data_IF_618084610337
#
_entry.id   IF_618084610337
#
_cell.length_a   1.000
_cell.length_b   1.000
_cell.length_c   1.000
_cell.angle_alpha   90.00
_cell.angle_beta   90.00
_cell.angle_gamma   90.00
#
_symmetry.space_group_name_H-M   'P 1'
#
loop_
_entity.id
_entity.type
_entity.pdbx_description
1 polymer ?
#
# COMPACT_ATOMS: atom_id res chain seq x y z
N UNK A 1 -28.53 -15.85 -8.90
CA UNK A 1 -28.38 -16.78 -8.83
C UNK A 1 -28.00 -17.16 -10.66
N UNK A 2 -26.32 -16.73 -11.13
CA UNK A 2 -26.56 -16.92 -12.75
C UNK A 2 -26.97 -18.66 -12.80
N UNK A 3 -28.28 -18.60 -13.90
CA UNK A 3 -28.42 -20.13 -14.70
C UNK A 3 -27.52 -20.66 -15.46
N UNK A 4 -27.46 -22.20 -15.17
CA UNK A 4 -26.60 -23.06 -16.89
C UNK A 4 -27.54 -23.11 -17.60
N UNK A 5 -26.85 -22.90 -18.59
CA UNK A 5 -27.46 -23.39 -19.42
C UNK A 5 -27.68 -25.01 -20.03
N UNK A 6 -28.19 -25.70 -21.24
CA UNK A 6 -28.68 -26.95 -20.79
C UNK A 6 -26.98 -27.32 -21.38
N UNK A 7 -26.56 -27.28 -22.28
CA UNK A 7 -24.94 -27.42 -22.41
C UNK A 7 -23.69 -27.88 -21.24
N UNK A 8 -24.25 -26.51 -20.15
CA UNK A 8 -23.39 -26.63 -18.84
C UNK A 8 -23.93 -27.54 -17.78
N UNK A 9 -25.71 -27.53 -18.30
CA UNK A 9 -26.20 -28.65 -17.34
C UNK A 9 -25.83 -30.44 -18.06
N UNK A 10 -25.65 -30.88 -19.29
CA UNK A 10 -25.32 -31.70 -19.77
C UNK A 10 -24.05 -32.05 -18.95
N UNK A 11 -22.32 -30.38 -19.24
CA UNK A 11 -21.38 -31.04 -18.93
C UNK A 11 -20.99 -31.22 -17.26
N UNK A 12 -21.68 -30.64 -16.80
CA UNK A 12 -21.96 -31.04 -14.85
C UNK A 12 -22.26 -32.42 -14.60
N UNK A 13 -23.28 -32.70 -15.26
CA UNK A 13 -23.68 -34.18 -15.14
C UNK A 13 -22.93 -35.31 -15.63
N UNK A 14 -22.46 -34.59 -16.74
CA UNK A 14 -21.15 -35.76 -17.51
C UNK A 14 -19.89 -35.41 -16.18
N UNK A 15 -19.89 -34.70 -15.50
CA UNK A 15 -18.28 -34.49 -14.74
C UNK A 15 -19.44 -34.96 -13.30
N UNK A 16 -20.26 -35.36 -12.98
CA UNK A 16 -20.58 -36.29 -11.93
C UNK A 16 -20.69 -34.94 -10.44
N UNK A 17 -20.66 -33.63 -11.10
CA UNK A 17 -21.25 -32.77 -9.94
C UNK A 17 -22.14 -32.59 -9.46
N UNK A 18 -23.66 -33.04 -11.12
CA UNK A 18 -24.79 -32.88 -10.40
C UNK A 18 -25.48 -34.57 -10.53
N UNK A 19 -26.35 -35.09 -9.93
CA UNK A 19 -27.24 -35.85 -10.51
C UNK A 19 -28.05 -35.98 -11.30
N UNK A 20 -28.97 -37.02 -11.87
CA UNK A 20 -29.81 -37.01 -13.26
C UNK A 20 -31.02 -36.36 -12.69
N UNK A 21 -31.56 -36.46 -11.18
CA UNK A 21 -32.85 -35.99 -11.06
C UNK A 21 -32.62 -34.35 -10.94
N UNK A 22 -31.68 -33.61 -10.82
CA UNK A 22 -30.87 -32.15 -10.48
C UNK A 22 -31.28 -31.59 -11.84
N UNK A 23 -30.45 -32.38 -12.71
CA UNK A 23 -30.38 -32.29 -14.18
C UNK A 23 -31.50 -32.14 -14.87
N UNK A 24 -32.66 -32.78 -14.42
CA UNK A 24 -34.20 -32.93 -14.98
C UNK A 24 -34.78 -31.66 -14.34
N UNK A 25 -34.62 -31.49 -13.37
CA UNK A 25 -35.50 -30.29 -12.44
C UNK A 25 -34.83 -29.11 -13.23
N UNK A 26 -33.43 -28.66 -13.29
CA UNK A 26 -32.62 -27.84 -14.03
C UNK A 26 -33.54 -27.59 -15.00
N UNK A 27 -33.57 -28.72 -16.14
CA UNK A 27 -33.97 -28.49 -17.36
C UNK A 27 -35.42 -27.96 -17.66
N UNK A 28 -36.45 -28.23 -16.56
CA UNK A 28 -38.10 -27.83 -16.30
C UNK A 28 -37.97 -26.60 -16.27
N UNK A 29 -36.96 -26.24 -14.86
CA UNK A 29 -37.09 -24.67 -14.95
C UNK A 29 -37.18 -24.09 -16.27
N UNK A 30 -35.82 -24.40 -16.97
CA UNK A 30 -35.61 -23.86 -18.55
C UNK A 30 -36.42 -24.26 -19.53
N UNK A 31 -37.22 -24.96 -18.78
CA UNK A 31 -38.83 -25.54 -20.31
C UNK A 31 -40.12 -24.28 -19.94
N UNK A 32 -39.93 -24.00 -18.68
CA UNK A 32 -41.19 -23.42 -18.35
C UNK A 32 -40.63 -21.61 -18.12
N UNK A 33 -39.78 -21.34 -18.74
CA UNK A 33 -39.34 -20.24 -18.75
C UNK A 33 -39.64 -19.87 -20.36
N UNK A 34 -38.85 -21.03 -21.07
CA UNK A 34 -38.92 -20.35 -22.88
C UNK A 34 -40.73 -19.84 -23.39
N UNK A 35 -41.78 -20.70 -22.38
CA UNK A 35 -43.14 -20.31 -22.57
C UNK A 35 -43.65 -19.39 -22.26
N UNK A 36 -42.92 -19.02 -21.23
CA UNK A 36 -43.24 -17.02 -20.25
C UNK A 36 -43.13 -16.19 -21.46
N UNK A 37 -44.91 -15.52 -21.66
CA UNK A 37 -43.84 -13.67 -22.79
C UNK A 37 -43.37 -13.14 -22.43
N UNK A 38 -42.06 -12.79 -22.69
CA UNK A 38 -41.31 -11.84 -22.27
C UNK A 38 -41.60 -10.62 -22.59
N UNK A 39 -42.61 -9.49 -21.59
CA UNK A 39 -42.58 -8.58 -21.92
C UNK A 39 -41.97 -7.48 -22.32
N UNK A 40 -42.01 -7.26 -23.23
CA UNK A 40 -41.01 -6.35 -24.39
C UNK A 40 -40.71 -4.60 -23.98
N UNK A 41 -41.90 -4.34 -22.99
CA UNK A 41 -41.94 -3.07 -22.65
C UNK A 41 -41.47 -3.12 -21.24
N UNK A 42 -40.08 -2.92 -20.69
CA UNK A 42 -39.40 -3.10 -20.13
C UNK A 42 -37.85 -2.01 -20.61
N UNK A 43 -37.72 -0.93 -20.38
CA UNK A 43 -36.92 -0.25 -21.00
C UNK A 43 -35.51 -1.23 -20.60
N UNK A 44 -34.84 -0.98 -21.15
CA UNK A 44 -33.58 -1.70 -21.47
C UNK A 44 -32.37 -1.66 -20.28
N UNK A 45 -33.23 -2.34 -19.12
CA UNK A 45 -32.14 -2.68 -17.69
C UNK A 45 -30.75 -3.05 -18.22
N UNK A 46 -29.97 -2.84 -18.92
CA UNK A 46 -28.50 -3.44 -19.02
C UNK A 46 -28.54 -4.41 -18.07
N UNK A 47 -28.43 -5.22 -18.40
CA UNK A 47 -28.50 -6.60 -17.37
C UNK A 47 -27.17 -6.85 -16.90
N UNK A 48 -26.47 -5.96 -16.20
CA UNK A 48 -25.04 -6.15 -15.73
C UNK A 48 -25.02 -7.90 -15.59
N UNK A 49 -23.96 -8.29 -16.73
CA UNK A 49 -23.90 -9.48 -17.13
C UNK A 49 -23.56 -10.36 -15.67
N UNK A 50 -24.29 -10.69 -14.56
CA UNK A 50 -23.66 -11.14 -13.63
C UNK A 50 -23.04 -12.32 -13.77
N UNK A 51 -22.33 -12.80 -14.72
CA UNK A 51 -21.45 -13.70 -15.20
C UNK A 51 -19.58 -13.25 -14.51
N UNK A 52 -19.45 -13.77 -13.24
CA UNK A 52 -17.54 -13.96 -13.07
C UNK A 52 -17.16 -14.23 -14.19
N UNK A 53 -16.45 -12.88 -14.95
CA UNK A 53 -15.51 -13.43 -16.03
C UNK A 53 -14.34 -13.36 -15.02
N UNK A 54 -14.03 -14.52 -14.60
CA UNK A 54 -12.49 -14.79 -14.16
C UNK A 54 -11.18 -14.90 -15.38
N UNK A 55 -11.10 -13.73 -15.24
CA UNK A 55 -10.20 -13.39 -16.21
C UNK A 55 -10.26 -11.75 -16.16
N UNK A 56 -11.55 -10.87 -15.96
CA UNK A 56 -11.85 -9.45 -15.80
C UNK A 56 -10.85 -8.61 -14.61
N UNK A 57 -11.10 -9.50 -13.44
CA UNK A 57 -10.20 -8.91 -12.50
C UNK A 57 -9.16 -9.03 -12.32
N UNK A 58 -8.63 -9.76 -13.25
CA UNK A 58 -6.69 -9.33 -13.21
C UNK A 58 -6.50 -7.84 -14.06
N UNK A 59 -7.52 -7.74 -15.22
CA UNK A 59 -7.52 -6.14 -16.18
C UNK A 59 -7.86 -5.22 -14.88
N UNK A 60 -8.75 -5.53 -14.29
CA UNK A 60 -9.52 -4.24 -13.30
C UNK A 60 -8.08 -4.21 -11.84
N UNK A 61 -7.78 -5.10 -11.91
CA UNK A 61 -6.32 -4.93 -10.87
C UNK A 61 -5.33 -4.34 -11.44
N UNK A 62 -4.50 -4.69 -12.51
CA UNK A 62 -3.78 -4.06 -13.05
C UNK A 62 -4.32 -2.34 -13.76
N UNK A 63 -5.82 -1.75 -14.35
CA UNK A 63 -5.71 -0.54 -14.03
C UNK A 63 -5.39 0.01 -13.34
N UNK A 64 -6.15 -0.79 -12.03
CA UNK A 64 -5.95 0.38 -10.50
C UNK A 64 -4.36 0.42 -10.03
N UNK A 65 -3.83 -0.87 -10.28
CA UNK A 65 -2.16 -1.06 -10.40
C UNK A 65 -1.43 0.25 -11.17
N UNK A 66 -1.78 0.72 -12.14
CA UNK A 66 -1.42 1.48 -12.99
C UNK A 66 -1.70 3.06 -12.71
N UNK A 67 -3.15 2.59 -12.65
CA UNK A 67 -3.51 4.29 -11.36
C UNK A 67 -2.61 4.74 -10.32
N UNK A 68 -1.95 3.45 -9.23
CA UNK A 68 -1.40 3.86 -8.59
C UNK A 68 -0.33 4.40 -8.40
N UNK A 69 0.69 3.89 -9.40
CA UNK A 69 1.66 4.22 -9.91
C UNK A 69 1.81 5.55 -10.62
N UNK A 70 1.15 6.11 -11.30
CA UNK A 70 0.59 7.42 -12.03
C UNK A 70 0.53 8.50 -10.51
N UNK A 71 -0.17 7.93 -9.44
CA UNK A 71 -0.34 9.07 -8.40
C UNK A 71 0.86 8.94 -7.86
N UNK A 72 1.33 7.75 -6.97
CA UNK A 72 2.73 7.50 -6.30
C UNK A 72 3.86 8.65 -7.19
N UNK A 73 3.89 8.38 -8.91
CA UNK A 73 4.74 9.76 -8.99
C UNK A 73 4.23 11.14 -9.05
N UNK A 74 2.98 11.26 -8.94
CA UNK A 74 2.90 12.74 -8.68
C UNK A 74 3.13 12.98 -7.14
N UNK A 75 2.53 12.76 -6.23
CA UNK A 75 3.13 12.39 -5.16
C UNK A 75 4.25 12.43 -4.74
N UNK A 76 5.30 11.86 -5.29
CA UNK A 76 6.52 11.96 -5.25
C UNK A 76 6.99 13.27 -5.90
N UNK A 77 6.77 13.98 -7.06
CA UNK A 77 7.08 15.15 -7.50
C UNK A 77 6.43 16.17 -6.24
N UNK A 78 4.87 16.02 -6.37
CA UNK A 78 4.42 17.24 -5.13
C UNK A 78 5.12 17.31 -3.86
N UNK A 79 6.00 16.22 -3.72
CA UNK A 79 6.83 15.59 -2.51
C UNK A 79 8.11 16.82 -2.08
N UNK A 80 8.63 16.34 -3.58
CA UNK A 80 10.27 17.19 -3.59
C UNK A 80 9.70 18.78 -3.97
N UNK A 81 8.61 19.31 -4.41
CA UNK A 81 8.22 20.41 -4.77
C UNK A 81 7.65 20.99 -2.86
N UNK A 82 6.83 20.35 -2.37
CA UNK A 82 6.64 20.96 -1.29
C UNK A 82 7.98 20.83 -0.19
N UNK A 83 9.24 20.36 -0.13
CA UNK A 83 10.27 19.95 0.59
C UNK A 83 10.98 21.49 0.17
N UNK A 84 11.02 21.66 -0.96
CA UNK A 84 11.98 23.27 -1.88
C UNK A 84 11.02 23.99 -1.21
N UNK A 85 9.53 24.34 -1.27
CA UNK A 85 9.17 25.32 -1.10
C UNK A 85 8.89 25.66 0.32
N UNK A 86 9.40 24.44 1.32
CA UNK A 86 9.10 24.37 3.17
C UNK A 86 10.37 25.12 3.88
N UNK A 87 11.44 24.60 2.51
CA UNK A 87 12.74 25.17 3.01
C UNK A 87 12.78 27.02 2.85
N UNK A 88 12.43 27.51 1.40
CA UNK A 88 12.42 29.24 1.58
C UNK A 88 11.14 29.76 2.07
N UNK A 89 10.51 29.26 2.97
CA UNK A 89 9.12 29.87 3.74
C UNK A 89 9.41 29.91 4.90
N UNK A 90 10.38 28.95 5.23
CA UNK A 90 10.63 28.81 7.23
C UNK A 90 11.45 27.60 7.81
N UNK A 91 11.98 27.01 6.81
CA UNK A 91 13.00 26.43 7.03
C UNK A 91 12.38 24.82 7.18
N UNK A 92 12.72 24.64 9.16
CA UNK A 92 12.74 23.76 10.21
C UNK A 92 10.60 23.80 10.20
N UNK A 93 10.43 24.88 10.71
CA UNK A 93 9.12 25.05 11.10
C UNK A 93 8.19 24.63 9.88
N UNK A 94 8.35 25.35 8.34
CA UNK A 94 8.16 25.01 6.72
C UNK A 94 8.53 23.12 6.63
N UNK A 95 9.24 23.16 6.73
CA UNK A 95 8.86 21.33 7.08
C UNK A 95 8.26 20.12 7.86
N UNK A 96 8.49 20.81 9.49
CA UNK A 96 7.18 20.25 10.39
C UNK A 96 5.87 20.59 9.74
N UNK A 97 5.29 21.61 8.71
CA UNK A 97 4.21 22.12 8.55
C UNK A 97 3.66 20.92 7.32
N UNK A 98 5.07 21.12 6.34
CA UNK A 98 4.66 20.11 5.50
C UNK A 98 4.38 18.76 5.70
N UNK A 99 5.33 18.06 6.83
CA UNK A 99 4.95 16.63 7.14
C UNK A 99 3.75 16.30 7.77
N UNK A 100 2.95 17.29 8.39
CA UNK A 100 1.48 17.68 8.54
C UNK A 100 0.40 17.13 7.60
N UNK A 101 0.68 18.09 6.51
CA UNK A 101 0.61 18.12 5.01
C UNK A 101 0.21 16.16 4.47
N UNK A 102 1.57 15.38 4.90
CA UNK A 102 1.36 14.44 4.61
C UNK A 102 1.54 13.47 5.17
N UNK A 103 1.05 13.30 6.13
CA UNK A 103 0.60 12.77 7.41
C UNK A 103 -1.06 13.00 7.03
N UNK A 104 -1.54 13.91 6.84
CA UNK A 104 -3.36 14.17 6.41
C UNK A 104 -3.35 13.33 5.26
N UNK A 105 -2.55 13.29 4.35
CA UNK A 105 -2.16 12.64 2.89
C UNK A 105 -2.49 10.71 3.46
N UNK A 106 -1.50 10.80 3.88
CA UNK A 106 -1.35 9.17 4.36
C UNK A 106 -2.90 8.70 5.01
N UNK A 107 -3.43 10.01 5.75
CA UNK A 107 -4.26 9.55 6.36
C UNK A 107 -5.60 9.07 5.22
N UNK A 108 -5.55 9.58 3.93
CA UNK A 108 -6.45 9.49 2.88
C UNK A 108 -5.82 8.40 2.31
N UNK A 109 -4.88 8.34 1.84
CA UNK A 109 -3.73 7.08 0.90
C UNK A 109 -3.94 6.09 1.48
N UNK A 110 -3.58 5.93 2.79
CA UNK A 110 -3.37 4.71 3.87
C UNK A 110 -4.35 4.29 4.13
N UNK A 111 -5.46 4.69 5.06
CA UNK A 111 -6.39 4.08 5.77
C UNK A 111 -8.11 4.09 4.57
N UNK A 112 -8.05 5.16 4.38
CA UNK A 112 -9.45 5.42 3.38
C UNK A 112 -9.40 4.74 1.74
N UNK A 113 -8.23 5.00 1.10
CA UNK A 113 -8.05 4.42 -0.10
C UNK A 113 -7.23 2.96 -0.19
N UNK A 114 -6.66 3.22 0.48
CA UNK A 114 -5.92 1.69 1.28
C UNK A 114 -5.15 1.43 0.03
N UNK A 115 -4.37 2.38 -0.87
CA UNK A 115 -3.32 2.48 -1.83
C UNK A 115 -1.76 2.10 -1.51
N UNK A 116 -1.49 0.96 -1.90
CA UNK A 116 -0.11 0.58 -0.72
C UNK A 116 0.88 1.29 -1.63
N UNK A 117 1.28 1.46 -2.90
CA UNK A 117 2.31 2.04 -3.48
C UNK A 117 2.36 4.02 -3.17
N UNK A 118 0.92 4.57 -3.33
CA UNK A 118 1.22 5.44 -3.06
C UNK A 118 1.24 6.31 -1.21
N UNK A 119 0.88 4.87 -0.20
CA UNK A 119 1.12 5.44 1.49
C UNK A 119 2.95 5.05 0.94
N UNK A 120 3.43 3.89 0.62
CA UNK A 120 4.86 4.07 0.71
C UNK A 120 5.61 5.61 0.56
N UNK A 121 5.49 6.34 -0.87
CA UNK A 121 6.07 7.33 -1.05
C UNK A 121 5.47 8.28 -0.27
N UNK A 122 4.38 8.01 0.12
CA UNK A 122 3.61 9.27 1.43
C UNK A 122 4.81 9.07 2.86
N UNK A 123 4.82 7.85 3.20
CA UNK A 123 5.40 7.37 4.10
C UNK A 123 6.68 7.41 4.16
N UNK A 124 7.89 7.28 3.19
CA UNK A 124 8.91 8.19 2.88
C UNK A 124 9.04 9.73 2.92
N UNK A 125 8.26 10.24 2.26
CA UNK A 125 8.44 11.75 2.01
C UNK A 125 7.96 12.20 3.45
N UNK A 126 7.27 11.84 4.74
CA UNK A 126 6.81 12.08 5.95
C UNK A 126 7.89 11.98 6.62
N UNK A 127 9.02 10.66 6.27
CA UNK A 127 10.38 10.49 7.12
C UNK A 127 10.85 11.64 7.31
N UNK A 128 11.23 12.22 5.66
CA UNK A 128 12.45 12.86 4.99
C UNK A 128 11.86 14.60 5.84
N UNK A 129 10.80 15.33 5.67
CA UNK A 129 10.00 16.28 5.90
C UNK A 129 10.22 16.53 7.55
N UNK A 130 9.42 15.34 8.42
CA UNK A 130 9.90 15.05 10.16
C UNK A 130 11.50 15.40 10.03
N UNK A 131 12.73 14.67 9.69
CA UNK A 131 14.09 14.56 10.15
C UNK A 131 14.66 16.30 9.69
N UNK A 132 14.59 16.09 8.28
CA UNK A 132 14.79 17.62 8.03
C UNK A 132 14.31 19.03 9.10
N UNK A 133 12.90 18.78 9.08
CA UNK A 133 12.36 19.83 9.89
C UNK A 133 12.72 19.92 11.74
N UNK A 134 13.27 18.51 11.81
CA UNK A 134 13.54 18.63 13.64
C UNK A 134 14.86 18.88 13.54
N UNK A 135 16.03 18.21 12.82
CA UNK A 135 17.20 19.00 12.32
C UNK A 135 17.26 20.06 12.05
N UNK A 136 16.93 20.51 11.14
CA UNK A 136 17.04 22.47 11.06
C UNK A 136 16.53 23.30 12.80
N UNK A 137 15.28 22.90 13.40
CA UNK A 137 15.05 23.21 14.51
C UNK A 137 16.10 22.89 15.90
N UNK A 138 16.51 21.82 15.93
CA UNK A 138 18.01 21.36 16.98
C UNK A 138 19.32 22.07 16.35
N UNK A 139 19.45 21.51 15.55
CA UNK A 139 20.84 22.29 15.18
C UNK A 139 21.26 23.72 15.02
N UNK A 140 19.77 24.15 15.04
CA UNK A 140 19.85 25.66 15.93
C UNK A 140 20.58 25.92 16.73
N UNK A 141 20.19 25.08 17.48
CA UNK A 141 20.55 25.39 19.18
C UNK A 141 22.08 24.81 19.67
N UNK A 142 22.75 23.98 18.50
CA UNK A 142 24.16 23.71 18.38
C UNK A 142 24.27 22.58 19.10
N UNK A 143 23.31 21.53 18.81
CA UNK A 143 23.13 20.39 18.47
C UNK A 143 23.91 19.31 17.86
N UNK A 144 24.02 18.03 18.31
CA UNK A 144 24.85 17.00 17.43
C UNK A 144 23.93 16.27 16.70
N UNK A 145 22.10 16.41 16.49
CA UNK A 145 21.22 15.87 16.27
C UNK A 145 20.65 15.12 16.33
N UNK A 146 21.51 14.28 17.69
CA UNK A 146 21.19 13.40 18.54
C UNK A 146 19.75 13.04 18.47
N UNK A 147 19.14 14.53 18.98
CA UNK A 147 17.93 14.77 19.89
C UNK A 147 17.19 14.97 18.45
N UNK A 148 17.22 15.19 17.10
CA UNK A 148 16.43 15.57 16.28
C UNK A 148 15.93 13.47 15.34
N UNK A 149 17.26 12.77 15.76
CA UNK A 149 17.27 11.47 15.18
C UNK A 149 16.40 10.93 16.25
N UNK A 150 16.49 10.95 17.32
CA UNK A 150 15.92 10.10 18.83
C UNK A 150 14.17 10.99 18.46
N UNK A 151 13.61 11.65 17.74
CA UNK A 151 12.65 12.23 17.79
C UNK A 151 11.82 12.16 16.27
N UNK A 152 13.00 12.20 15.65
CA UNK A 152 12.41 11.13 14.42
C UNK A 152 11.79 9.43 13.89
N UNK A 153 12.94 8.98 15.41
CA UNK A 153 12.48 7.60 15.57
C UNK A 153 11.00 7.40 15.84
N UNK A 154 10.80 8.58 17.31
CA UNK A 154 9.46 8.22 17.70
C UNK A 154 8.28 8.42 16.87
N UNK A 155 8.66 9.55 15.86
CA UNK A 155 7.50 10.00 14.94
C UNK A 155 7.73 8.86 14.25
N UNK A 156 8.37 7.84 13.70
CA UNK A 156 7.95 6.72 12.72
C UNK A 156 7.66 5.46 13.65
N UNK A 157 7.72 5.65 14.62
CA UNK A 157 6.91 4.41 15.91
C UNK A 157 5.47 4.80 15.92
N UNK A 158 4.95 6.41 15.95
CA UNK A 158 4.03 6.95 15.79
C UNK A 158 2.87 6.51 15.18
N UNK A 159 3.96 6.96 13.65
CA UNK A 159 3.82 6.34 12.33
C UNK A 159 2.74 5.48 12.59
N UNK A 160 3.79 3.77 12.92
CA UNK A 160 3.50 2.66 12.17
C UNK A 160 2.20 2.11 13.65
N UNK A 161 2.57 3.08 14.20
CA UNK A 161 1.13 2.53 15.70
C UNK A 161 -0.11 2.71 14.78
N UNK A 162 -0.26 4.30 14.27
CA UNK A 162 -1.33 4.86 13.76
C UNK A 162 -1.61 4.24 12.33
N UNK A 163 -0.81 3.50 11.75
CA UNK A 163 -1.52 3.25 10.19
C UNK A 163 -1.09 1.75 9.94
N UNK A 164 -0.02 1.00 10.92
CA UNK A 164 -0.34 -0.35 10.97
C UNK A 164 0.43 -1.07 9.74
N UNK A 165 1.19 -0.16 8.70
CA UNK A 165 1.96 -0.92 7.49
C UNK A 165 3.13 -1.64 7.57
N UNK A 166 3.44 -2.93 7.45
CA UNK A 166 4.54 -3.07 7.64
C UNK A 166 5.68 -2.88 6.50
N UNK A 167 5.47 -2.12 6.00
CA UNK A 167 6.75 -1.18 5.35
C UNK A 167 6.87 -0.26 6.58
N UNK A 168 6.46 -0.12 7.28
CA UNK A 168 6.77 1.09 8.12
C UNK A 168 8.07 1.06 9.25
N UNK A 169 8.12 -0.52 9.26
CA UNK A 169 9.35 -1.08 10.43
C UNK A 169 10.28 -0.66 9.66
N UNK A 170 10.73 -0.79 7.94
CA UNK A 170 12.04 -0.73 7.59
C UNK A 170 12.04 0.84 7.35
N UNK A 171 10.88 1.66 7.71
CA UNK A 171 11.33 3.50 8.45
C UNK A 171 11.67 3.56 9.27
N UNK A 172 11.67 3.12 10.29
CA UNK A 172 11.94 3.43 11.10
C UNK A 172 13.41 2.66 11.56
N UNK A 173 13.41 1.60 10.73
CA UNK A 173 14.65 0.51 10.80
C UNK A 173 16.10 1.96 10.09
N UNK A 174 15.65 2.76 9.12
CA UNK A 174 15.92 3.56 8.12
C UNK A 174 16.38 4.55 9.40
N UNK A 175 15.05 5.32 10.52
CA UNK A 175 15.38 6.78 11.23
C UNK A 175 17.02 6.29 12.08
N UNK A 176 16.20 4.80 12.77
CA UNK A 176 17.87 4.41 13.30
C UNK A 176 19.36 4.62 12.57
N UNK A 177 19.21 4.99 11.05
CA UNK A 177 20.54 5.34 10.65
C UNK A 177 20.99 6.63 10.72
N UNK A 178 19.79 7.38 10.53
CA UNK A 178 20.28 8.96 11.23
C UNK A 178 20.50 9.04 12.86
N UNK A 179 20.21 8.30 13.86
CA UNK A 179 20.75 8.19 14.88
C UNK A 179 22.37 7.62 14.66
N UNK A 180 22.77 6.80 14.23
CA UNK A 180 24.15 6.03 13.84
C UNK A 180 25.19 7.49 13.16
N UNK A 181 24.26 8.12 12.41
CA UNK A 181 25.00 9.31 11.48
C UNK A 181 25.46 10.13 12.57
N UNK A 182 24.22 10.58 13.48
CA UNK A 182 24.24 11.76 14.65
C UNK A 182 24.96 11.65 15.07
N UNK A 183 25.58 10.51 15.95
CA UNK A 183 26.23 9.87 16.88
C UNK A 183 27.97 9.89 16.61
N UNK A 184 27.92 9.06 15.42
CA UNK A 184 29.45 9.16 15.29
C UNK A 184 29.74 9.76 13.90
N UNK A 185 29.30 10.22 13.34
CA UNK A 185 29.48 11.38 11.89
C UNK A 185 30.80 11.95 12.05
N UNK A 186 31.02 12.48 13.06
CA UNK A 186 32.00 12.73 13.16
C UNK A 186 33.55 12.37 13.57
N UNK A 187 33.21 11.37 14.04
CA UNK A 187 34.18 10.69 14.35
C UNK A 187 34.61 9.38 12.94
N UNK A 188 33.83 9.12 12.54
CA UNK A 188 33.60 7.93 11.17
C UNK A 188 33.43 8.51 9.85
N UNK A 189 34.11 8.20 8.74
CA UNK A 189 33.90 8.66 7.50
C UNK A 189 32.58 8.07 7.14
N UNK A 190 31.60 8.74 6.75
CA UNK A 190 30.69 8.89 5.88
C UNK A 190 30.52 7.38 5.06
N UNK A 191 31.24 7.32 4.47
CA UNK A 191 31.25 5.45 3.17
C UNK A 191 31.34 4.98 4.34
N UNK A 192 31.96 4.98 5.57
CA UNK A 192 32.11 3.77 6.43
C UNK A 192 30.88 3.61 7.22
N UNK A 193 30.16 4.88 7.28
CA UNK A 193 28.90 4.54 8.21
C UNK A 193 27.85 4.17 7.33
N UNK A 194 27.89 4.61 5.71
CA UNK A 194 27.25 4.48 4.94
C UNK A 194 27.29 2.62 4.78
N UNK A 195 28.22 2.30 4.66
CA UNK A 195 28.64 0.79 4.03
C UNK A 195 28.02 -0.04 5.46
N UNK A 196 28.35 -0.20 6.63
CA UNK A 196 27.88 -0.07 7.60
C UNK A 196 26.59 -0.51 8.42
N UNK A 197 25.90 0.63 7.81
CA UNK A 197 24.15 0.71 8.16
C UNK A 197 23.60 0.17 6.92
N UNK A 198 24.09 0.21 5.91
CA UNK A 198 23.59 -0.65 4.68
C UNK A 198 23.68 -2.08 5.08
N UNK A 199 24.35 -2.42 4.82
CA UNK A 199 24.96 -3.81 5.28
C UNK A 199 24.24 -4.83 6.70
N UNK A 200 23.98 -3.72 7.48
CA UNK A 200 23.27 -4.03 8.66
C UNK A 200 21.86 -3.99 8.27
N UNK A 201 21.07 -3.00 7.80
CA UNK A 201 19.68 -2.93 7.21
C UNK A 201 19.39 -4.51 6.10
N UNK A 202 20.39 -4.43 5.29
CA UNK A 202 20.29 -5.66 4.05
C UNK A 202 20.01 -6.97 5.16
N UNK A 203 21.13 -7.05 5.79
CA UNK A 203 21.13 -8.77 6.68
C UNK A 203 19.86 -8.41 7.69
N UNK A 204 19.44 -7.75 8.12
CA UNK A 204 18.56 -7.71 9.10
C UNK A 204 16.70 -8.02 8.35
N UNK A 205 17.17 -7.58 6.89
CA UNK A 205 15.98 -7.95 5.75
C UNK A 205 16.29 -9.26 5.76
N UNK A 206 17.27 -9.61 5.39
CA UNK A 206 17.31 -11.27 5.05
C UNK A 206 16.95 -12.00 6.35
N UNK A 207 17.55 -11.78 7.70
CA UNK A 207 17.31 -12.50 8.69
C UNK A 207 15.21 -12.04 8.93
N UNK A 208 14.83 -11.31 8.46
CA UNK A 208 13.47 -10.95 8.81
C UNK A 208 12.79 -12.22 7.73
N UNK A 209 13.23 -11.89 6.31
CA UNK A 209 13.09 -12.96 5.28
C UNK A 209 12.58 -14.19 5.62
N UNK A 210 13.82 -14.87 5.32
CA UNK A 210 14.39 -15.91 6.04
C UNK A 210 13.67 -17.20 7.34
N UNK A 211 13.21 -15.71 8.34
CA UNK A 211 12.22 -16.68 9.27
C UNK A 211 10.67 -16.85 8.94
N UNK A 212 10.51 -16.92 7.51
CA UNK A 212 9.18 -17.39 7.44
C UNK A 212 9.35 -18.25 5.99
N UNK A 213 10.49 -19.22 6.06
CA UNK A 213 10.83 -20.17 4.98
C UNK A 213 9.42 -20.99 5.05
N UNK A 214 7.92 -21.15 5.55
CA UNK A 214 7.23 -22.07 5.60
C UNK A 214 5.89 -21.38 4.90
N UNK A 215 5.86 -19.88 4.68
CA UNK A 215 4.83 -19.30 4.04
C UNK A 215 3.57 -19.15 4.78
N UNK A 216 3.88 -19.50 6.24
CA UNK A 216 2.66 -20.38 7.07
C UNK A 216 2.40 -18.98 7.71
N UNK A 217 3.08 -17.86 8.27
CA UNK A 217 2.18 -17.17 8.65
C UNK A 217 2.72 -15.65 7.81
N UNK A 218 1.29 -15.00 7.66
CA UNK A 218 1.53 -13.48 6.81
C UNK A 218 2.06 -12.49 7.55
N UNK A 219 3.39 -12.47 7.38
CA UNK A 219 3.90 -11.62 8.46
C UNK A 219 4.79 -10.69 7.44
N UNK A 220 5.00 -10.74 5.98
CA UNK A 220 5.54 -9.91 5.23
C UNK A 220 3.71 -9.30 3.90
N UNK A 221 2.60 -10.06 4.38
CA UNK A 221 1.51 -9.34 3.88
C UNK A 221 0.77 -8.35 4.24
#
# INVERSE_FOLDING_TARGET
>A
MTQMTKKQIEAALKAGIIDQAQADAMRADLGQRADTPQNLNTPDVKTVQDVAYIGDEENMRFVRSFSDVFISIGLGILGIGLFTFAGILGGGFGFLAGAVIIWLMCEFFGRKKRAHLPTLILALTFLVFVHAGLSDLINFAGSNGVAAALVTILAMVLFYWRFRLPFSIALIALSCVFLVFALFGRAVPSGVLMLLSGLSLFVMGLVYDSRDTGRKTRFAD
#
